data_IF_596389186941
#
_entry.id   IF_596389186941
#
_cell.length_a   1.000
_cell.length_b   1.000
_cell.length_c   1.000
_cell.angle_alpha   90.00
_cell.angle_beta   90.00
_cell.angle_gamma   90.00
#
_symmetry.space_group_name_H-M   'P 1'
#
loop_
_entity.id
_entity.type
_entity.pdbx_description
1 polymer ?
#
# COMPACT_ATOMS: atom_id res chain seq x y z
N UNK A 1 4.91 25.80 -0.80
CA UNK A 1 4.65 24.22 -0.72
C UNK A 1 4.30 23.74 0.62
N UNK A 2 3.64 23.54 1.01
CA UNK A 2 2.59 22.85 1.61
C UNK A 2 3.09 21.63 2.52
N UNK A 3 3.40 21.30 3.69
CA UNK A 3 3.00 19.72 4.11
C UNK A 3 2.60 19.50 5.32
N UNK A 4 1.03 19.05 5.18
CA UNK A 4 0.13 19.32 5.72
C UNK A 4 -0.68 18.05 6.17
N UNK A 5 -0.66 17.39 7.30
CA UNK A 5 -1.85 16.30 7.60
C UNK A 5 -3.24 16.53 8.38
N UNK A 6 -4.11 16.52 7.96
CA UNK A 6 -5.58 16.78 8.39
C UNK A 6 -5.86 15.69 9.61
N UNK A 7 -6.29 16.77 10.72
CA UNK A 7 -6.08 16.61 12.12
C UNK A 7 -7.18 15.10 12.42
N UNK A 8 -8.06 15.06 11.69
CA UNK A 8 -9.00 13.74 11.43
C UNK A 8 -9.51 13.97 9.89
N UNK A 9 -9.42 12.55 9.61
CA UNK A 9 -10.29 12.11 8.07
C UNK A 9 -11.36 12.02 7.91
N UNK A 10 -12.24 11.45 9.12
CA UNK A 10 -13.46 10.92 9.28
C UNK A 10 -14.09 12.12 10.83
N UNK A 11 -15.35 12.72 9.82
CA UNK A 11 -15.76 13.85 11.14
C UNK A 11 -17.51 13.36 11.44
N UNK A 12 -17.69 14.32 12.01
CA UNK A 12 -19.68 14.36 11.98
C UNK A 12 -20.09 12.82 11.98
N UNK A 13 -19.83 12.13 12.55
CA UNK A 13 -20.35 10.70 13.11
C UNK A 13 -20.35 9.86 12.24
N UNK A 14 -19.73 9.95 11.26
CA UNK A 14 -19.22 8.91 10.19
C UNK A 14 -19.63 9.67 8.49
N UNK A 15 -19.88 10.74 8.64
CA UNK A 15 -20.76 11.26 7.05
C UNK A 15 -20.12 12.30 6.24
N UNK A 16 -18.81 12.68 7.07
CA UNK A 16 -17.75 13.12 6.37
C UNK A 16 -16.62 12.93 6.35
N UNK A 17 -15.89 12.43 5.12
CA UNK A 17 -14.68 11.97 4.86
C UNK A 17 -13.66 12.57 4.08
N UNK A 18 -12.40 13.03 4.17
CA UNK A 18 -11.50 13.72 3.92
C UNK A 18 -10.75 12.68 3.20
N UNK A 19 -10.11 12.87 2.01
CA UNK A 19 -9.73 12.16 1.08
C UNK A 19 -8.69 12.91 0.26
N UNK A 20 -7.27 12.28 -0.46
CA UNK A 20 -6.83 12.58 -1.27
C UNK A 20 -5.72 14.32 -0.46
N UNK A 21 -5.94 15.33 -1.20
CA UNK A 21 -5.35 16.66 -1.22
C UNK A 21 -6.37 17.56 -0.11
N UNK A 22 -7.55 17.05 0.27
CA UNK A 22 -8.31 17.55 1.24
C UNK A 22 -7.73 16.98 2.55
N UNK A 23 -7.02 15.98 2.71
CA UNK A 23 -6.90 14.78 3.77
C UNK A 23 -5.14 15.27 4.08
N UNK A 24 -4.77 15.57 2.88
CA UNK A 24 -3.02 15.69 2.97
C UNK A 24 -2.53 16.61 1.69
N UNK A 25 -1.61 17.56 1.97
CA UNK A 25 -0.81 18.14 1.44
C UNK A 25 0.62 18.28 1.53
N UNK A 26 1.62 17.29 0.20
CA UNK A 26 3.17 17.37 0.52
C UNK A 26 3.56 17.96 -0.63
N UNK A 27 4.76 18.20 -0.30
CA UNK A 27 5.65 18.44 -2.17
C UNK A 27 5.64 17.37 -3.02
N UNK A 28 5.98 17.69 -4.17
CA UNK A 28 5.96 16.27 -4.93
C UNK A 28 6.93 15.73 -5.51
N UNK A 29 8.16 15.80 -4.09
CA UNK A 29 9.21 15.23 -4.49
C UNK A 29 8.89 13.76 -4.18
N UNK A 30 9.32 12.87 -5.03
CA UNK A 30 8.90 11.44 -4.65
C UNK A 30 7.69 10.66 -4.94
N UNK A 31 6.63 11.74 -5.58
CA UNK A 31 5.70 11.58 -6.56
C UNK A 31 4.76 10.87 -5.49
N UNK A 32 4.31 11.19 -4.36
CA UNK A 32 3.70 10.16 -3.55
C UNK A 32 2.16 10.61 -3.43
N UNK A 33 1.73 11.80 -4.02
CA UNK A 33 0.46 12.86 -3.61
C UNK A 33 -0.61 12.09 -4.26
N UNK A 34 -0.49 11.64 -5.54
CA UNK A 34 -1.62 11.16 -6.09
C UNK A 34 -1.65 9.69 -6.05
N UNK A 35 -0.85 8.99 -5.48
CA UNK A 35 -0.86 7.66 -5.30
C UNK A 35 -1.38 7.51 -4.04
N UNK A 36 -1.26 8.28 -2.94
CA UNK A 36 -1.92 8.40 -1.82
C UNK A 36 -3.35 8.30 -2.04
N UNK A 37 -3.77 9.41 -2.76
CA UNK A 37 -5.25 9.97 -3.01
C UNK A 37 -5.89 8.68 -3.42
N UNK A 38 -4.89 8.38 -4.66
CA UNK A 38 -5.53 7.26 -5.19
C UNK A 38 -6.10 5.63 -3.90
N UNK A 39 -5.07 5.60 -3.32
CA UNK A 39 -5.45 4.43 -1.99
C UNK A 39 -6.11 4.74 -1.05
N UNK A 40 -6.47 6.25 -0.65
CA UNK A 40 -7.39 6.40 0.32
C UNK A 40 -8.80 6.07 -0.25
N UNK A 41 -8.88 6.35 -1.93
CA UNK A 41 -10.51 6.14 -2.50
C UNK A 41 -10.61 4.92 -2.85
N UNK A 42 -9.85 4.02 -2.81
CA UNK A 42 -9.57 2.45 -2.73
C UNK A 42 -10.04 1.73 -1.64
N UNK A 43 -9.37 2.24 -0.23
CA UNK A 43 -10.09 2.13 0.71
C UNK A 43 -11.03 2.05 1.33
N UNK A 44 -10.94 3.40 1.00
CA UNK A 44 -12.93 3.41 1.21
C UNK A 44 -14.26 2.90 1.21
N UNK A 45 -13.95 2.86 -0.92
CA UNK A 45 -14.83 2.47 -1.60
C UNK A 45 -15.68 1.07 -1.07
N UNK A 46 -15.17 0.15 -0.69
CA UNK A 46 -15.66 -0.98 -0.45
C UNK A 46 -16.29 -0.78 1.15
N UNK A 47 -15.83 0.07 1.88
CA UNK A 47 -15.85 0.13 2.88
C UNK A 47 -17.98 1.11 3.47
N UNK A 48 -17.76 2.33 1.76
CA UNK A 48 -18.53 2.98 2.02
C UNK A 48 -19.85 2.27 1.45
N UNK A 49 -19.59 1.15 0.34
CA UNK A 49 -20.56 -0.01 -0.28
C UNK A 49 -21.01 -1.13 0.79
N UNK A 50 -19.87 -1.55 1.78
CA UNK A 50 -20.21 -2.19 3.16
C UNK A 50 -21.49 -1.46 3.60
N UNK A 51 -21.42 -0.24 4.44
CA UNK A 51 -22.08 0.45 4.56
C UNK A 51 -23.45 0.68 3.89
N UNK A 52 -23.84 1.32 2.68
CA UNK A 52 -24.31 1.26 1.76
C UNK A 52 -25.65 -0.43 1.82
N UNK A 53 -24.94 -1.13 1.83
CA UNK A 53 -25.63 -2.21 1.68
C UNK A 53 -26.32 -3.04 3.12
N UNK A 54 -26.00 -2.39 3.93
CA UNK A 54 -26.20 -2.68 5.36
C UNK A 54 -25.53 -4.36 5.76
N UNK A 55 -24.06 -4.44 5.34
CA UNK A 55 -23.21 -5.47 5.75
C UNK A 55 -22.73 -5.54 7.02
N UNK A 56 -22.52 -3.56 7.16
CA UNK A 56 -21.53 -3.27 8.29
C UNK A 56 -22.07 -1.95 8.79
N UNK A 57 -22.28 -1.59 9.70
CA UNK A 57 -22.53 -0.11 10.92
C UNK A 57 -21.09 1.07 10.12
N UNK A 58 -21.85 1.85 10.08
CA UNK A 58 -21.16 2.95 10.01
C UNK A 58 -19.88 3.02 10.69
N UNK A 59 -19.10 2.61 11.93
CA UNK A 59 -17.87 2.12 12.64
C UNK A 59 -17.03 1.90 11.77
N UNK A 60 -17.27 1.37 10.49
CA UNK A 60 -16.15 0.33 9.62
C UNK A 60 -15.92 1.63 9.17
N UNK A 61 -16.41 2.55 8.84
CA UNK A 61 -15.50 3.80 8.53
C UNK A 61 -14.42 4.77 9.14
N UNK A 62 -14.55 4.45 10.55
CA UNK A 62 -13.36 4.84 11.35
C UNK A 62 -12.02 4.14 11.15
N UNK A 63 -12.52 2.98 10.38
CA UNK A 63 -11.02 2.25 10.40
C UNK A 63 -10.41 2.99 9.06
N UNK A 64 -11.10 3.61 8.33
CA UNK A 64 -10.36 4.03 7.15
C UNK A 64 -9.13 5.44 8.21
N UNK A 65 -9.94 6.25 8.73
CA UNK A 65 -8.04 7.21 9.34
C UNK A 65 -7.31 6.30 10.08
N UNK A 66 -7.51 5.32 10.93
CA UNK A 66 -7.01 4.35 11.66
C UNK A 66 -6.04 4.00 10.54
N UNK A 67 -6.11 3.32 9.40
CA UNK A 67 -5.48 2.98 8.55
C UNK A 67 -5.05 3.85 7.82
N UNK A 68 -5.11 4.70 6.91
CA UNK A 68 -4.84 5.66 5.74
C UNK A 68 -4.21 7.05 6.19
N UNK A 69 -4.44 7.34 7.64
CA UNK A 69 -3.60 8.66 8.63
C UNK A 69 -2.40 8.30 8.85
N UNK A 70 -1.80 7.55 9.03
CA UNK A 70 -0.63 7.19 9.46
C UNK A 70 0.25 6.97 8.45
N UNK A 71 -0.05 6.84 6.86
CA UNK A 71 0.62 6.93 5.90
C UNK A 71 0.82 7.78 5.32
N UNK A 72 -0.32 8.82 4.84
CA UNK A 72 -0.29 10.24 4.78
C UNK A 72 0.43 11.13 5.41
N UNK A 73 0.47 11.00 6.92
CA UNK A 73 1.63 11.37 7.54
C UNK A 73 3.44 11.04 7.51
N UNK A 74 3.73 9.64 6.96
CA UNK A 74 4.62 8.98 6.85
C UNK A 74 5.21 9.22 5.58
N UNK A 75 4.41 9.60 4.15
CA UNK A 75 4.56 10.55 3.05
C UNK A 75 4.79 11.68 3.32
N UNK A 76 4.12 12.29 3.94
CA UNK A 76 4.66 13.63 4.01
C UNK A 76 5.36 14.04 4.44
N UNK A 77 5.97 13.41 5.96
CA UNK A 77 7.68 13.19 6.34
C UNK A 77 8.41 13.08 5.56
N UNK A 78 8.24 11.87 4.02
CA UNK A 78 9.46 11.52 3.80
C UNK A 78 9.57 12.26 2.24
N UNK A 79 8.09 13.15 1.62
CA UNK A 79 7.82 14.10 0.85
C UNK A 79 9.17 15.54 1.36
N UNK A 80 9.44 15.79 2.35
CA UNK A 80 9.75 17.18 2.81
C UNK A 80 11.14 16.78 3.01
N UNK A 81 11.70 15.53 3.10
CA UNK A 81 12.70 14.80 3.59
C UNK A 81 13.40 14.94 1.88
N UNK A 82 13.03 14.22 1.16
CA UNK A 82 12.94 14.13 -0.40
C UNK A 82 13.53 15.53 -1.13
N UNK A 83 12.56 16.44 -0.70
CA UNK A 83 12.45 17.96 -1.60
C UNK A 83 13.59 18.66 -0.48
N UNK A 84 14.11 18.80 0.99
CA UNK A 84 15.43 18.98 1.13
C UNK A 84 16.61 18.14 0.49
N UNK A 85 16.45 17.57 0.20
CA UNK A 85 17.51 16.30 -0.44
C UNK A 85 17.94 16.44 -2.06
N UNK A 86 16.75 16.82 -2.69
CA UNK A 86 16.58 17.72 -4.12
C UNK A 86 17.29 18.82 -3.80
N UNK A 87 16.99 19.91 -2.74
CA UNK A 87 17.84 21.38 -2.88
C UNK A 87 19.41 21.03 -2.20
N UNK A 88 19.93 20.34 -2.01
CA UNK A 88 21.23 19.83 -1.75
C UNK A 88 21.95 19.92 -2.83
N UNK A 89 21.96 19.79 -4.02
CA UNK A 89 22.43 19.68 -5.08
C UNK A 89 22.67 21.10 -5.70
N UNK A 90 21.42 22.51 -5.74
CA UNK A 90 21.48 23.53 -6.09
C UNK A 90 22.72 23.96 -5.48
N UNK A 91 22.15 23.88 -4.14
CA UNK A 91 23.27 24.50 -3.03
C UNK A 91 24.43 24.34 -3.03
N UNK A 92 24.84 22.58 -3.19
CA UNK A 92 26.31 22.33 -3.47
C UNK A 92 27.26 23.19 -4.35
N UNK A 93 26.23 23.60 -5.52
CA UNK A 93 26.97 24.71 -6.59
C UNK A 93 26.50 26.17 -6.78
N UNK A 94 26.06 26.32 -5.48
CA UNK A 94 26.26 27.78 -4.67
C UNK A 94 25.07 28.32 -5.50
N UNK A 95 24.12 27.46 -6.19
CA UNK A 95 22.95 28.37 -5.93
C UNK A 95 21.95 28.04 -5.07
N UNK A 96 22.14 28.90 -4.10
CA UNK A 96 21.11 28.80 -3.10
C UNK A 96 19.75 28.72 -3.51
N UNK A 97 18.73 28.14 -3.49
CA UNK A 97 17.30 28.04 -3.93
C UNK A 97 16.78 29.19 -2.65
N UNK A 98 17.15 29.86 -1.62
CA UNK A 98 16.78 30.55 -0.41
C UNK A 98 17.24 32.12 -1.52
N UNK A 99 17.71 32.14 -1.72
CA UNK A 99 17.99 33.07 -3.19
C UNK A 99 17.37 33.41 -4.05
N UNK A 100 17.14 32.24 -5.10
CA UNK A 100 15.69 32.46 -6.01
C UNK A 100 14.32 32.59 -5.44
N UNK A 101 14.12 32.07 -3.79
CA UNK A 101 12.69 32.31 -3.54
C UNK A 101 12.60 34.00 -2.91
N UNK A 102 13.82 34.72 -2.39
CA UNK A 102 13.77 35.81 -2.06
C UNK A 102 13.98 36.66 -2.88
N UNK A 103 14.47 36.23 -4.56
CA UNK A 103 13.69 37.61 -5.70
C UNK A 103 12.41 36.88 -6.04
N UNK A 104 11.88 36.27 -6.21
CA UNK A 104 10.70 35.67 -6.26
C UNK A 104 9.36 36.31 -5.16
N UNK A 105 9.66 36.80 -4.16
CA UNK A 105 9.21 37.44 -3.16
C UNK A 105 9.23 38.84 -3.46
N UNK A 106 10.65 39.70 -3.52
CA UNK A 106 10.88 41.04 -3.78
C UNK A 106 9.75 41.25 -5.13
N UNK A 107 9.84 40.83 -6.51
CA UNK A 107 9.64 40.92 -7.56
C UNK A 107 7.39 40.52 -7.30
N UNK A 108 7.15 39.30 -6.51
CA UNK A 108 5.82 39.50 -6.62
C UNK A 108 5.27 39.98 -5.02
N UNK A 109 5.60 40.55 -4.10
CA UNK A 109 5.57 41.36 -3.26
C UNK A 109 5.62 42.51 -3.17
N UNK A 110 4.73 43.62 -2.41
CA UNK A 110 4.39 45.28 -2.42
C UNK A 110 5.14 45.92 -3.71
N UNK A 111 6.35 46.61 -3.78
CA UNK A 111 6.74 47.25 -4.56
C UNK A 111 7.12 46.69 -5.81
N UNK A 112 7.42 45.67 -6.10
CA UNK A 112 7.91 45.19 -7.13
C UNK A 112 6.76 44.37 -8.31
N UNK A 113 5.57 44.53 -7.57
CA UNK A 113 4.53 44.25 -8.44
C UNK A 113 3.84 45.30 -9.10
N UNK A 114 4.29 46.73 -8.76
CA UNK A 114 4.25 47.75 -9.21
C UNK A 114 5.30 48.41 -10.60
N UNK A 115 6.73 47.44 -10.55
CA UNK A 115 7.58 47.39 -11.67
C UNK A 115 7.13 47.43 -13.07
N UNK A 116 7.59 47.91 -14.00
CA UNK A 116 7.55 48.00 -15.56
C UNK A 116 8.03 46.73 -15.32
N UNK A 117 7.14 45.84 -16.78
CA UNK A 117 7.49 44.35 -17.25
C UNK A 117 9.19 44.25 -17.58
N UNK A 118 9.28 45.71 -18.33
CA UNK A 118 11.21 45.33 -18.61
C UNK A 118 11.92 45.26 -17.66
N UNK A 119 12.16 46.14 -16.81
CA UNK A 119 12.52 46.13 -15.56
C UNK A 119 12.91 44.26 -15.01
N UNK A 120 11.02 44.00 -14.51
CA UNK A 120 11.44 42.86 -13.75
C UNK A 120 12.27 42.06 -14.51
N UNK A 121 12.08 41.71 -16.01
CA UNK A 121 13.09 40.89 -16.99
C UNK A 121 14.33 41.01 -16.50
N UNK A 122 15.16 42.97 -16.88
CA UNK A 122 16.41 42.89 -16.19
C UNK A 122 16.82 42.06 -14.98
N UNK A 123 16.57 42.43 -13.97
CA UNK A 123 16.45 42.26 -12.56
C UNK A 123 16.50 40.30 -12.85
N UNK A 124 15.21 39.90 -13.42
CA UNK A 124 15.75 38.48 -13.43
C UNK A 124 16.73 38.03 -14.57
N UNK A 125 17.15 38.42 -15.49
CA UNK A 125 18.11 37.99 -16.79
C UNK A 125 19.56 38.08 -16.01
N UNK A 126 19.88 39.05 -14.80
CA UNK A 126 21.06 39.54 -14.18
C UNK A 126 21.51 38.59 -13.19
N UNK A 127 19.98 37.92 -12.58
CA UNK A 127 19.90 36.76 -11.31
C UNK A 127 20.25 35.62 -12.31
N UNK A 128 19.82 35.09 -13.30
CA UNK A 128 20.28 34.10 -14.05
C UNK A 128 21.57 34.18 -14.48
N UNK A 129 22.24 35.19 -14.96
CA UNK A 129 23.16 35.24 -15.12
C UNK A 129 24.41 34.67 -14.19
N UNK A 130 24.25 35.76 -12.92
CA UNK A 130 24.75 34.95 -12.14
C UNK A 130 24.33 33.80 -11.38
N UNK A 131 23.65 33.47 -11.43
CA UNK A 131 23.87 31.95 -10.85
C UNK A 131 24.45 31.46 -12.13
N UNK A 132 24.09 30.97 -13.54
CA UNK A 132 24.91 30.60 -15.29
C UNK A 132 26.52 30.74 -14.25
N UNK A 133 26.77 32.17 -13.84
CA UNK A 133 28.77 32.10 -13.74
C UNK A 133 29.02 31.25 -13.31
N UNK A 134 27.80 30.83 -11.73
CA UNK A 134 28.41 29.96 -10.96
C UNK A 134 28.73 28.05 -11.64
N UNK A 135 27.75 28.18 -12.34
CA UNK A 135 27.94 26.70 -13.60
C UNK A 135 29.16 26.71 -14.32
N UNK A 136 29.59 28.01 -14.43
CA UNK A 136 30.49 28.15 -15.95
C UNK A 136 31.96 27.27 -15.62
N UNK A 137 32.40 26.91 -17.09
CA UNK A 137 33.34 25.97 -17.14
C UNK A 137 34.63 26.25 -16.59
N UNK A 138 34.65 27.70 -15.76
CA UNK A 138 36.02 28.74 -15.48
C UNK A 138 36.00 28.59 -13.62
N UNK A 139 34.87 28.24 -13.10
CA UNK A 139 34.33 28.03 -12.03
C UNK A 139 34.26 26.99 -11.50
N UNK A 140 33.31 26.08 -12.08
CA UNK A 140 32.87 24.78 -11.67
C UNK A 140 33.62 23.55 -12.46
N UNK A 141 35.39 23.79 -12.01
CA UNK A 141 36.09 22.76 -12.74
C UNK A 141 37.11 22.37 -11.77
N UNK A 142 38.28 21.78 -11.38
CA UNK A 142 38.65 20.67 -10.66
C UNK A 142 39.89 21.27 -10.60
N UNK A 143 40.60 22.59 -11.53
CA UNK A 143 41.44 23.26 -11.23
C UNK A 143 41.02 24.56 -10.52
N UNK A 144 40.19 24.86 -9.91
CA UNK A 144 40.11 26.05 -9.47
C UNK A 144 39.05 25.30 -8.06
N UNK A 145 40.05 26.00 -6.89
CA UNK A 145 39.78 25.67 -5.36
C UNK A 145 38.24 25.85 -5.00
N UNK A 146 37.48 26.67 -5.42
CA UNK A 146 36.69 26.47 -5.15
C UNK A 146 35.07 25.53 -5.82
N UNK A 147 35.94 25.31 -7.15
CA UNK A 147 34.99 24.24 -8.23
C UNK A 147 35.18 22.97 -7.57
N UNK A 148 36.33 22.85 -7.27
CA UNK A 148 36.84 21.19 -6.90
C UNK A 148 36.48 20.94 -5.33
N UNK A 149 36.21 21.86 -4.12
CA UNK A 149 35.64 21.80 -3.36
C UNK A 149 33.98 21.54 -3.72
N UNK A 150 33.22 22.09 -4.85
CA UNK A 150 31.69 21.92 -5.15
C UNK A 150 31.63 20.47 -5.58
N UNK A 151 32.57 20.14 -6.79
CA UNK A 151 32.34 19.15 -7.37
C UNK A 151 32.80 17.71 -6.10
N UNK A 152 33.27 17.96 -5.48
CA UNK A 152 34.24 16.90 -3.84
C UNK A 152 32.48 16.80 -3.41
N UNK A 153 31.65 17.76 -3.15
CA UNK A 153 30.83 17.99 -1.80
C UNK A 153 29.10 17.22 -3.06
N UNK A 154 29.49 17.45 -4.40
CA UNK A 154 28.28 16.73 -5.37
C UNK A 154 28.82 15.32 -5.37
N UNK A 155 29.84 15.23 -5.32
CA UNK A 155 30.04 13.31 -5.65
C UNK A 155 29.96 12.94 -4.34
N UNK A 156 30.20 13.41 -3.14
CA UNK A 156 29.45 13.20 -1.62
C UNK A 156 28.39 13.17 -1.79
N UNK A 157 27.32 13.66 -2.17
CA UNK A 157 26.27 13.55 -2.32
C UNK A 157 25.50 12.44 -2.99
N UNK A 158 26.34 12.63 -4.08
CA UNK A 158 25.80 11.69 -5.23
C UNK A 158 26.23 9.77 -4.45
N UNK A 159 27.18 10.05 -4.29
CA UNK A 159 27.87 8.34 -3.58
C UNK A 159 27.35 8.02 -2.09
N UNK A 160 26.90 8.65 -1.44
CA UNK A 160 26.27 8.70 -0.49
C UNK A 160 24.93 8.69 -0.83
N UNK A 161 24.27 8.77 -1.58
CA UNK A 161 22.78 8.28 -2.31
C UNK A 161 21.70 9.69 -2.20
N UNK A 162 22.30 10.82 -1.24
CA UNK A 162 21.80 12.16 -0.40
C UNK A 162 20.90 12.99 -1.63
N UNK A 163 21.07 12.60 -3.10
CA UNK A 163 20.17 13.17 -3.72
C UNK A 163 18.61 12.56 -3.64
N UNK A 164 17.94 13.72 -4.23
CA UNK A 164 16.31 12.99 -4.60
C UNK A 164 16.45 11.45 -5.15
N UNK A 165 15.76 10.63 -4.65
CA UNK A 165 15.53 9.16 -5.23
C UNK A 165 14.01 9.30 -5.54
N UNK A 166 13.45 8.53 -6.98
CA UNK A 166 12.19 8.56 -7.35
C UNK A 166 11.68 7.59 -6.93
N UNK A 167 12.07 6.09 -6.78
CA UNK A 167 11.75 4.78 -5.93
C UNK A 167 12.03 4.65 -5.02
N UNK A 168 11.01 4.10 -4.61
CA UNK A 168 10.69 3.65 -3.24
C UNK A 168 9.73 2.70 -2.75
N UNK A 169 10.06 1.51 -3.65
CA UNK A 169 9.37 -0.51 -3.28
C UNK A 169 8.67 -0.24 -1.87
N UNK A 170 9.62 -0.31 -0.83
CA UNK A 170 9.25 -0.37 0.66
C UNK A 170 8.13 0.38 1.16
N UNK A 171 8.17 1.71 0.52
CA UNK A 171 7.05 3.06 1.28
C UNK A 171 6.34 2.54 0.23
N UNK A 172 5.95 2.48 -0.93
CA UNK A 172 5.08 2.19 -1.80
C UNK A 172 4.02 1.24 -1.97
N UNK A 173 4.58 0.16 -1.97
CA UNK A 173 3.95 -1.19 -1.98
C UNK A 173 4.15 -1.92 -0.36
N UNK A 174 5.25 -1.69 0.38
CA UNK A 174 5.24 -2.57 1.32
C UNK A 174 5.12 -1.87 2.86
N UNK A 175 3.96 -0.98 2.75
CA UNK A 175 3.36 -0.26 4.11
C UNK A 175 1.73 -1.61 4.57
N UNK A 176 2.05 -1.14 5.56
CA UNK A 176 1.08 -1.54 6.15
C UNK A 176 0.14 -0.98 7.51
N UNK A 177 -0.75 -2.15 7.27
CA UNK A 177 -1.96 -1.04 8.09
C UNK A 177 -1.56 -2.15 9.42
N UNK A 178 -1.86 -1.48 10.81
CA UNK A 178 -1.39 -1.53 12.00
C UNK A 178 -2.80 -1.80 13.15
N UNK A 179 -3.70 -1.35 12.56
CA UNK A 179 -4.86 -1.08 13.65
C UNK A 179 -6.56 -0.79 12.08
N UNK A 180 -7.08 -1.32 12.59
CA UNK A 180 -9.03 -0.93 11.41
C UNK A 180 -9.25 -2.28 11.32
N UNK A 181 -9.74 -2.57 9.91
CA UNK A 181 -10.72 -3.58 10.09
C UNK A 181 -9.88 -4.69 9.33
N UNK A 182 -8.87 -5.40 10.29
CA UNK A 182 -7.93 -6.51 10.14
C UNK A 182 -7.99 -7.30 11.42
N UNK A 183 -7.87 -8.70 11.51
CA UNK A 183 -7.40 -9.37 12.85
C UNK A 183 -5.79 -9.29 13.83
N UNK A 184 -5.74 -9.11 13.95
CA UNK A 184 -3.83 -9.11 14.37
C UNK A 184 -3.52 -10.35 14.69
N UNK A 185 -2.38 -10.58 14.41
CA UNK A 185 -1.63 -12.09 14.88
C UNK A 185 -1.27 -12.34 16.45
N UNK A 186 -1.02 -13.20 16.61
CA UNK A 186 -1.30 -13.01 18.44
C UNK A 186 0.29 -12.94 18.66
N UNK A 187 1.10 -13.74 17.85
CA UNK A 187 2.30 -13.95 17.84
C UNK A 187 3.35 -12.90 16.77
N UNK A 188 2.90 -11.86 16.02
CA UNK A 188 3.52 -10.64 15.57
C UNK A 188 4.44 -9.62 16.12
N UNK A 189 5.49 -9.67 16.80
CA UNK A 189 6.06 -8.39 17.31
C UNK A 189 6.12 -7.41 16.35
N UNK A 190 4.72 -7.06 16.61
CA UNK A 190 4.41 -5.52 15.40
C UNK A 190 5.97 -4.58 15.23
N UNK A 191 6.59 -4.68 14.75
CA UNK A 191 7.71 -3.58 14.46
C UNK A 191 7.05 -2.42 14.31
N UNK A 192 7.74 -1.19 14.91
CA UNK A 192 7.17 0.01 14.84
C UNK A 192 7.68 0.71 12.89
N UNK A 193 6.99 0.88 12.56
CA UNK A 193 6.98 1.31 11.22
C UNK A 193 8.53 2.03 10.70
N UNK A 194 9.53 1.41 10.44
CA UNK A 194 10.74 1.95 10.25
C UNK A 194 10.75 3.35 9.50
N UNK A 195 11.42 4.73 10.40
CA UNK A 195 11.34 5.78 9.50
C UNK A 195 11.98 6.20 8.13
N UNK A 196 11.20 6.88 7.79
CA UNK A 196 11.86 7.32 6.45
C UNK A 196 13.13 7.22 6.50
N UNK A 197 14.15 6.46 5.75
CA UNK A 197 15.51 7.02 5.70
C UNK A 197 16.04 7.90 4.58
N UNK A 198 14.81 8.16 3.49
CA UNK A 198 15.12 8.49 2.13
C UNK A 198 15.97 7.79 1.37
N UNK A 199 15.81 6.81 1.66
CA UNK A 199 16.80 5.70 0.73
C UNK A 199 15.92 4.53 0.16
N UNK A 200 15.96 4.25 -1.01
CA UNK A 200 15.73 3.47 -1.86
C UNK A 200 15.80 1.94 -0.90
N UNK A 201 14.62 1.10 -0.52
CA UNK A 201 14.88 0.40 0.17
C UNK A 201 13.72 -0.85 -0.77
N UNK A 202 14.18 -2.04 -0.82
CA UNK A 202 13.28 -3.11 -1.94
C UNK A 202 11.74 -3.43 -0.93
N UNK A 203 10.60 -3.27 -1.64
CA UNK A 203 9.55 -4.17 -0.99
C UNK A 203 9.98 -5.63 -0.53
N UNK A 204 9.28 -6.08 0.51
CA UNK A 204 9.25 -7.33 1.25
C UNK A 204 8.32 -7.70 1.16
N UNK A 205 7.49 -8.78 0.46
CA UNK A 205 6.11 -8.92 0.32
C UNK A 205 5.94 -10.14 2.11
N UNK A 206 5.00 -9.68 2.66
CA UNK A 206 4.63 -10.50 3.68
C UNK A 206 3.09 -10.54 3.75
N UNK A 207 2.58 -11.31 4.02
CA UNK A 207 1.34 -11.86 4.98
C UNK A 207 0.34 -11.81 6.28
N UNK A 208 1.70 -10.64 6.59
CA UNK A 208 0.82 -10.07 7.79
C UNK A 208 -0.23 -9.25 8.13
N UNK A 209 -0.98 -9.89 8.47
CA UNK A 209 -2.56 -9.06 8.20
C UNK A 209 -2.36 -7.48 8.55
N UNK A 210 -2.69 -6.57 7.61
CA UNK A 210 -2.63 -5.46 7.14
C UNK A 210 -1.64 -5.07 5.94
N UNK A 211 -1.20 -6.00 5.92
CA UNK A 211 -0.15 -5.74 4.67
C UNK A 211 -0.67 -5.74 3.32
N UNK A 212 -0.49 -5.59 1.67
CA UNK A 212 -0.86 -6.06 0.81
C UNK A 212 -0.72 -7.34 0.38
N UNK A 213 -1.81 -7.81 0.10
CA UNK A 213 -1.58 -9.27 -0.85
C UNK A 213 -0.62 -9.21 -1.73
N UNK A 214 1.00 -10.62 -1.49
CA UNK A 214 1.62 -10.76 -2.50
C UNK A 214 1.86 -11.05 -3.88
N UNK A 215 1.92 -10.20 -4.26
CA UNK A 215 1.90 -10.82 -6.40
C UNK A 215 2.82 -12.47 -6.58
N UNK A 216 1.96 -13.15 -6.83
CA UNK A 216 2.65 -14.34 -8.01
C UNK A 216 1.78 -14.54 -9.13
N UNK A 217 2.44 -14.84 -10.03
CA UNK A 217 1.85 -15.38 -11.12
C UNK A 217 1.34 -16.90 -11.13
N UNK A 218 0.23 -16.90 -11.50
CA UNK A 218 -0.89 -18.13 -11.09
C UNK A 218 -1.65 -18.77 -12.08
N UNK A 219 -1.63 -20.20 -12.36
CA UNK A 219 -2.32 -20.35 -13.62
C UNK A 219 -3.80 -20.90 -13.16
N UNK A 220 -4.73 -20.22 -13.63
CA UNK A 220 -6.23 -21.10 -13.17
C UNK A 220 -6.22 -22.31 -13.36
N UNK A 221 -6.87 -23.66 -12.98
CA UNK A 221 -6.92 -25.01 -13.43
C UNK A 221 -9.02 -25.10 -13.92
N UNK A 222 -9.62 -24.24 -14.28
CA UNK A 222 -10.96 -24.41 -14.63
C UNK A 222 -10.78 -25.45 -15.82
N UNK A 223 -10.23 -25.20 -16.63
CA UNK A 223 -9.71 -26.89 -17.53
C UNK A 223 -8.30 -26.53 -18.00
N UNK A 224 -8.20 -28.11 -17.98
CA UNK A 224 -6.60 -28.47 -18.27
C UNK A 224 -5.71 -28.03 -19.29
N UNK A 225 -6.93 -26.95 -20.52
CA UNK A 225 -6.53 -26.49 -21.88
C UNK A 225 -6.21 -24.84 -21.23
N UNK A 226 -6.57 -24.04 -20.53
CA UNK A 226 -6.06 -22.98 -20.43
C UNK A 226 -4.83 -22.69 -19.77
N UNK A 227 -4.06 -22.10 -20.82
CA UNK A 227 -2.52 -21.31 -20.58
C UNK A 227 -2.83 -20.18 -20.25
N UNK A 228 -3.88 -19.83 -19.44
CA UNK A 228 -3.86 -18.28 -18.58
C UNK A 228 -3.24 -17.88 -17.77
N UNK A 229 -2.51 -17.11 -17.39
CA UNK A 229 -1.86 -16.86 -16.72
C UNK A 229 -2.24 -15.28 -15.96
N UNK A 230 -2.61 -15.12 -14.42
CA UNK A 230 -2.74 -14.23 -14.08
C UNK A 230 -2.05 -13.82 -13.10
N UNK A 231 -2.33 -12.54 -12.07
CA UNK A 231 -1.80 -12.31 -10.94
C UNK A 231 -2.71 -12.52 -10.23
N UNK A 232 -2.03 -13.29 -8.13
CA UNK A 232 -2.77 -13.43 -7.33
C UNK A 232 -3.32 -12.47 -6.94
N UNK A 233 -3.29 -10.82 -7.82
CA UNK A 233 -3.71 -10.02 -6.90
C UNK A 233 -5.25 -9.85 -8.23
N UNK A 234 -5.08 -10.34 -9.25
CA UNK A 234 -6.50 -10.45 -10.25
C UNK A 234 -7.35 -11.23 -9.38
N UNK A 235 -7.37 -12.60 -8.34
CA UNK A 235 -7.89 -12.82 -7.99
C UNK A 235 -9.45 -12.34 -6.36
N UNK A 236 -8.96 -11.30 -6.12
CA UNK A 236 -9.86 -10.43 -5.89
C UNK A 236 -10.70 -9.65 -6.82
N UNK A 237 -12.24 -9.38 -6.76
CA UNK A 237 -12.72 -8.95 -7.46
C UNK A 237 -12.96 -7.08 -7.45
N UNK A 238 -13.42 -6.37 -9.15
CA UNK A 238 -12.87 -4.67 -8.28
C UNK A 238 -14.80 -4.54 -8.72
N UNK A 239 -15.68 -5.79 -8.78
CA UNK A 239 -16.96 -5.51 -8.91
C UNK A 239 -17.73 -5.45 -7.94
N UNK A 240 -17.55 -6.10 -7.13
CA UNK A 240 -18.40 -6.74 -5.80
C UNK A 240 -17.67 -6.45 -4.91
N UNK A 241 -18.10 -6.39 -3.56
CA UNK A 241 -17.76 -6.31 -2.26
C UNK A 241 -17.43 -7.86 -1.87
N UNK A 242 -16.40 -8.28 -1.78
CA UNK A 242 -16.08 -9.78 -1.77
C UNK A 242 -14.56 -9.78 -1.17
N UNK A 243 -14.91 -10.77 -0.29
CA UNK A 243 -13.55 -11.11 0.60
C UNK A 243 -12.66 -12.73 -0.40
N UNK A 244 -11.64 -12.67 -0.38
CA UNK A 244 -10.76 -13.60 -1.27
C UNK A 244 -10.16 -14.52 0.07
N UNK A 245 -10.52 -15.79 0.01
CA UNK A 245 -10.01 -16.54 1.27
C UNK A 245 -9.10 -17.43 0.52
N UNK A 246 -7.74 -17.12 0.41
CA UNK A 246 -6.70 -18.43 -0.02
C UNK A 246 -6.62 -19.42 0.77
N UNK A 247 -6.34 -20.91 0.34
CA UNK A 247 -6.00 -21.75 1.33
C UNK A 247 -5.49 -22.36 0.04
N UNK A 248 -4.18 -23.55 1.55
CA UNK A 248 -3.76 -24.45 1.26
C UNK A 248 -4.94 -25.57 0.43
N UNK A 249 -3.82 -26.65 -0.48
CA UNK A 249 -4.65 -27.35 -1.34
C UNK A 249 -4.31 -28.85 -0.36
N UNK A 250 -5.08 -29.02 0.64
CA UNK A 250 -4.78 -30.17 2.02
C UNK A 250 -6.41 -30.40 2.34
N UNK A 251 -6.58 -31.73 2.40
CA UNK A 251 -7.74 -31.95 2.80
C UNK A 251 -8.82 -31.37 4.30
N UNK A 252 -7.64 -31.01 5.23
CA UNK A 252 -7.97 -30.11 6.44
C UNK A 252 -7.88 -28.86 6.39
N UNK A 253 -7.87 -28.14 5.06
CA UNK A 253 -8.20 -26.84 4.86
C UNK A 253 -10.07 -26.42 4.62
N UNK A 254 -10.34 -27.57 3.78
CA UNK A 254 -11.88 -27.51 3.76
C UNK A 254 -12.79 -27.35 4.21
N UNK A 255 -12.96 -27.60 6.20
CA UNK A 255 -13.62 -27.20 6.73
C UNK A 255 -13.49 -25.86 7.17
N UNK A 256 -12.96 -25.07 6.51
CA UNK A 256 -12.35 -23.72 6.94
C UNK A 256 -13.02 -22.65 5.81
N UNK A 257 -12.69 -23.31 4.21
CA UNK A 257 -13.24 -22.51 2.84
C UNK A 257 -14.89 -22.69 3.18
N UNK A 258 -15.11 -24.28 3.63
CA UNK A 258 -16.96 -24.06 4.06
C UNK A 258 -17.58 -22.81 4.62
N UNK A 259 -16.70 -22.52 6.03
CA UNK A 259 -16.93 -21.99 7.21
C UNK A 259 -17.31 -20.22 7.08
N UNK A 260 -15.80 -20.23 5.79
CA UNK A 260 -15.87 -18.86 5.17
C UNK A 260 -16.72 -18.43 4.43
N UNK A 261 -16.95 -19.47 3.78
CA UNK A 261 -18.82 -18.88 2.44
C UNK A 261 -19.73 -18.57 3.39
N UNK A 262 -20.10 -19.47 4.26
CA UNK A 262 -21.20 -19.48 5.26
C UNK A 262 -21.46 -18.34 6.08
N UNK A 263 -20.65 -18.30 6.72
CA UNK A 263 -19.72 -16.82 7.72
C UNK A 263 -20.87 -15.47 6.97
N UNK A 264 -19.78 -15.62 5.73
CA UNK A 264 -19.83 -14.57 5.04
C UNK A 264 -21.40 -13.92 4.37
N UNK A 265 -21.68 -15.49 4.13
CA UNK A 265 -23.41 -15.25 3.74
C UNK A 265 -24.40 -14.74 5.02
N UNK A 266 -24.03 -14.97 6.16
CA UNK A 266 -24.51 -14.95 7.67
C UNK A 266 -24.07 -13.11 7.75
N UNK A 267 -23.25 -12.60 7.45
CA UNK A 267 -23.01 -11.70 7.48
C UNK A 267 -23.22 -10.78 6.48
N UNK A 268 -23.94 -10.90 5.40
CA UNK A 268 -24.30 -10.50 4.82
C UNK A 268 -23.33 -9.93 3.44
N UNK A 269 -22.41 -10.66 3.71
CA UNK A 269 -20.89 -10.70 2.60
C UNK A 269 -21.30 -11.81 1.45
N UNK A 270 -19.85 -11.33 1.01
CA UNK A 270 -19.01 -12.45 -0.23
C UNK A 270 -17.93 -13.00 0.17
N UNK A 271 -17.86 -14.46 -0.07
CA UNK A 271 -16.71 -14.74 0.10
C UNK A 271 -16.29 -15.81 -0.96
N UNK A 272 -15.22 -15.22 -2.02
CA UNK A 272 -14.37 -16.64 -2.58
C UNK A 272 -13.71 -17.26 -2.32
N UNK A 273 -13.62 -18.50 -2.31
CA UNK A 273 -12.51 -19.34 -2.35
C UNK A 273 -11.43 -19.79 -3.26
N UNK A 274 -10.02 -19.21 -2.94
CA UNK A 274 -8.89 -20.06 -3.99
C UNK A 274 -8.46 -20.90 -3.24
N UNK A 275 -7.80 -22.10 -3.96
CA UNK A 275 -7.04 -22.94 -3.66
C UNK A 275 -5.74 -22.47 -3.70
N UNK A 276 -4.69 -22.69 -3.64
CA UNK A 276 -3.32 -22.25 -4.29
C UNK A 276 -2.42 -23.51 -4.10
N UNK A 277 -2.28 -23.93 -5.02
CA UNK A 277 -1.25 -25.05 -5.10
C UNK A 277 0.20 -24.71 -5.46
N UNK A 278 1.52 -25.48 -4.93
CA UNK A 278 2.56 -25.27 -5.30
C UNK A 278 3.18 -25.80 -6.57
N UNK A 279 4.25 -25.20 -7.30
CA UNK A 279 4.42 -25.77 -8.89
C UNK A 279 5.14 -27.06 -8.75
N UNK A 280 4.33 -27.93 -9.80
CA UNK A 280 4.78 -29.01 -9.66
C UNK A 280 3.65 -30.56 -9.31
N UNK A 281 2.80 -29.80 -8.05
CA UNK A 281 1.71 -30.85 -7.83
C UNK A 281 0.63 -31.32 -8.71
N UNK A 282 0.35 -30.99 -9.74
CA UNK A 282 -1.02 -31.21 -10.19
C UNK A 282 -1.24 -33.07 -11.18
N UNK A 283 -0.03 -33.36 -11.07
CA UNK A 283 -0.64 -34.89 -11.59
C UNK A 283 -1.19 -35.48 -10.69
N UNK A 284 -2.97 -35.83 -11.16
CA UNK A 284 -3.24 -36.95 -10.01
C UNK A 284 -3.97 -36.12 -9.08
N UNK A 285 -4.37 -35.05 -8.55
CA UNK A 285 -4.75 -34.88 -7.37
C UNK A 285 -6.14 -33.75 -7.71
N UNK A 286 -6.31 -33.29 -9.14
CA UNK A 286 -7.37 -32.84 -9.69
C UNK A 286 -8.78 -33.59 -8.84
N UNK A 287 -8.54 -34.91 -8.67
CA UNK A 287 -9.92 -35.72 -8.88
C UNK A 287 -10.27 -35.58 -7.40
N UNK A 288 -9.21 -35.87 -6.60
CA UNK A 288 -9.74 -35.71 -4.82
C UNK A 288 -10.48 -34.26 -3.93
N UNK A 289 -9.51 -33.07 -4.67
CA UNK A 289 -10.16 -31.74 -4.38
C UNK A 289 -11.52 -31.81 -4.95
N UNK A 290 -11.95 -31.86 -6.28
CA UNK A 290 -13.29 -31.36 -6.86
C UNK A 290 -13.96 -32.41 -5.90
N UNK A 291 -14.14 -33.54 -5.31
CA UNK A 291 -15.35 -34.10 -4.80
C UNK A 291 -15.55 -33.74 -3.00
N UNK A 292 -14.78 -32.87 -2.71
CA UNK A 292 -14.73 -32.25 -1.18
C UNK A 292 -15.25 -30.83 -1.70
N UNK A 293 -14.91 -29.94 -2.74
CA UNK A 293 -15.30 -28.74 -2.60
C UNK A 293 -16.13 -28.35 -4.04
N UNK A 294 -17.32 -29.59 -4.71
CA UNK A 294 -18.23 -30.02 -5.13
C UNK A 294 -19.41 -28.84 -4.89
N UNK A 295 -19.24 -28.59 -3.66
CA UNK A 295 -20.43 -28.29 -2.89
C UNK A 295 -20.49 -26.59 -2.42
N UNK A 296 -18.98 -26.37 -3.14
CA UNK A 296 -19.22 -24.79 -3.16
C UNK A 296 -19.06 -24.11 -4.33
N UNK A 297 -20.14 -23.43 -4.52
CA UNK A 297 -20.50 -22.69 -5.53
C UNK A 297 -19.56 -21.36 -6.12
N UNK A 298 -18.56 -21.05 -5.49
CA UNK A 298 -17.52 -20.04 -6.07
C UNK A 298 -16.31 -20.34 -5.45
N UNK A 299 -15.34 -21.02 -6.11
CA UNK A 299 -13.95 -21.48 -5.65
C UNK A 299 -13.29 -21.43 -6.95
N UNK A 300 -12.07 -20.93 -7.15
CA UNK A 300 -10.72 -21.01 -7.77
C UNK A 300 -9.90 -21.72 -7.41
N UNK A 301 -9.58 -23.11 -8.78
CA UNK A 301 -7.66 -23.16 -8.30
C UNK A 301 -6.96 -23.02 -9.40
N UNK A 302 -5.85 -22.65 -8.23
CA UNK A 302 -4.72 -21.95 -9.35
C UNK A 302 -3.64 -22.44 -8.90
N UNK A 303 -2.55 -22.97 -9.73
CA UNK A 303 -1.26 -23.23 -9.72
C UNK A 303 0.28 -21.93 -10.06
N UNK A 304 0.91 -21.63 -8.60
CA UNK A 304 1.60 -20.69 -9.08
C UNK A 304 2.84 -21.17 -9.94
N UNK A 305 3.19 -20.25 -10.59
CA UNK A 305 4.25 -19.92 -11.69
C UNK A 305 5.56 -19.52 -11.14
N UNK A 306 6.15 -19.95 -11.21
CA UNK A 306 7.23 -19.61 -10.59
C UNK A 306 8.57 -18.71 -11.97
N UNK A 307 8.64 -17.91 -11.64
CA UNK A 307 10.34 -17.32 -12.96
C UNK A 307 11.22 -18.26 -12.69
N UNK A 308 11.53 -18.93 -11.76
CA UNK A 308 12.30 -19.78 -12.06
C UNK A 308 12.51 -21.25 -11.34
N UNK A 309 13.06 -22.10 -11.29
CA UNK A 309 12.65 -23.55 -10.80
C UNK A 309 13.65 -23.25 -9.26
N UNK A 310 14.27 -22.37 -9.25
CA UNK A 310 14.82 -22.23 -7.99
C UNK A 310 14.21 -21.06 -7.09
N UNK A 311 13.12 -20.62 -7.82
CA UNK A 311 12.33 -19.21 -7.09
C UNK A 311 11.54 -19.67 -5.40
N UNK A 312 11.18 -19.33 -5.05
CA UNK A 312 10.85 -19.58 -3.23
C UNK A 312 9.10 -20.22 -4.23
N UNK A 313 8.37 -20.59 -2.93
CA UNK A 313 7.31 -21.05 -3.20
C UNK A 313 6.18 -19.51 -2.79
N UNK A 314 5.31 -19.28 -3.52
CA UNK A 314 4.43 -17.81 -2.97
C UNK A 314 3.74 -18.29 -1.42
N UNK A 315 3.78 -19.36 -0.84
CA UNK A 315 3.77 -19.62 0.69
C UNK A 315 5.28 -19.45 1.61
N UNK A 316 6.28 -19.56 0.77
CA UNK A 316 7.52 -18.96 1.38
C UNK A 316 7.54 -17.65 1.63
N UNK A 317 7.24 -16.97 0.54
CA UNK A 317 7.22 -15.46 -0.04
C UNK A 317 6.40 -15.08 1.37
N UNK A 318 5.59 -15.48 1.31
CA UNK A 318 3.97 -15.36 2.22
C UNK A 318 4.30 -15.63 4.15
N UNK A 319 5.70 -16.32 4.16
CA UNK A 319 6.40 -16.67 5.65
C UNK A 319 5.28 -17.33 5.96
N UNK A 320 4.76 -18.33 5.08
CA UNK A 320 3.42 -19.41 5.93
C UNK A 320 3.79 -20.69 5.14
N UNK A 321 3.14 -21.41 6.26
CA UNK A 321 2.97 -22.61 5.49
C UNK A 321 1.96 -22.87 4.45
N UNK A 322 2.26 -23.95 3.59
CA UNK A 322 1.52 -24.93 2.71
C UNK A 322 0.33 -25.32 3.36
N UNK A 323 0.15 -25.34 5.16
CA UNK A 323 -1.01 -25.51 5.86
C UNK A 323 -2.04 -24.38 6.18
N UNK A 324 -1.48 -23.37 5.66
CA UNK A 324 -2.17 -21.91 6.53
C UNK A 324 -3.65 -21.57 5.74
N UNK A 325 -4.07 -20.24 6.09
CA UNK A 325 -5.06 -19.56 4.94
C UNK A 325 -4.72 -18.55 5.17
N UNK A 326 -5.01 -17.58 4.31
CA UNK A 326 -5.29 -16.28 4.25
C UNK A 326 -6.47 -15.73 4.02
N UNK A 327 -6.88 -14.43 4.47
CA UNK A 327 -7.97 -14.05 4.35
C UNK A 327 -7.91 -12.59 4.19
N UNK A 328 -7.93 -12.00 2.12
CA UNK A 328 -7.67 -10.90 1.72
C UNK A 328 -9.43 -10.07 1.78
N UNK A 329 -9.06 -8.69 1.72
CA UNK A 329 -10.45 -7.71 1.62
C UNK A 329 -10.42 -7.37 0.39
N UNK A 330 -11.30 -6.48 -0.25
CA UNK A 330 -11.70 -5.67 -1.56
C UNK A 330 -10.92 -5.32 -1.84
N UNK A 331 -9.94 -4.11 -1.13
CA UNK A 331 -8.86 -3.45 -1.22
C UNK A 331 -7.41 -4.31 -1.38
N UNK A 332 -7.40 -5.63 -1.32
CA UNK A 332 -6.26 -6.29 -1.97
C UNK A 332 -4.97 -6.13 -0.45
N UNK A 333 -5.84 -5.61 0.51
CA UNK A 333 -4.63 -5.98 1.94
C UNK A 333 -5.45 -7.28 2.70
N UNK A 334 -4.41 -7.90 3.25
CA UNK A 334 -4.45 -9.02 4.30
C UNK A 334 -5.54 -9.08 5.41
N UNK A 335 -6.30 -9.14 5.66
CA UNK A 335 -7.27 -8.88 7.43
C UNK A 335 -7.06 -9.81 8.15
N UNK A 336 -6.85 -11.09 7.76
CA UNK A 336 -6.65 -11.93 9.02
C UNK A 336 -5.67 -13.20 8.32
N UNK A 337 -4.70 -14.33 8.40
CA UNK A 337 -4.27 -14.99 8.30
C UNK A 337 -4.02 -16.51 9.44
N UNK A 338 -3.75 -17.57 8.78
CA UNK A 338 -3.58 -18.30 9.71
C UNK A 338 -2.16 -18.87 9.79
N UNK A 339 -0.98 -18.95 10.24
CA UNK A 339 0.24 -19.57 9.50
C UNK A 339 -0.29 -21.32 9.13
N UNK A 340 -0.84 -21.81 9.88
CA UNK A 340 -0.56 -23.83 10.31
C UNK A 340 -2.38 -24.04 10.08
N UNK A 341 -2.25 -25.27 10.37
CA UNK A 341 -3.69 -25.89 10.18
C UNK A 341 -4.79 -25.66 11.26
N UNK A 342 -5.53 -25.04 11.12
CA UNK A 342 -6.77 -24.56 12.28
C UNK A 342 -6.56 -25.40 13.32
N UNK A 343 -6.41 -24.72 14.64
CA UNK A 343 -6.70 -25.83 15.44
C UNK A 343 -8.11 -25.27 16.72
N UNK A 344 -9.12 -26.11 15.84
CA UNK A 344 -10.89 -25.97 16.97
C UNK A 344 -11.98 -25.22 15.70
N UNK A 345 -12.86 -25.21 15.70
CA UNK A 345 -14.39 -25.13 15.32
C UNK A 345 -14.01 -24.01 14.07
N UNK A 346 -13.54 -24.53 12.43
CA UNK A 346 -13.92 -23.04 12.03
C UNK A 346 -14.76 -22.25 11.60
N UNK A 347 -16.06 -22.54 12.04
CA UNK A 347 -17.46 -21.75 11.83
C UNK A 347 -16.93 -20.92 12.97
N UNK A 348 -16.53 -20.84 14.17
CA UNK A 348 -16.54 -19.87 15.23
C UNK A 348 -14.93 -19.05 14.88
N UNK A 349 -14.04 -19.35 14.54
CA UNK A 349 -13.02 -18.84 13.77
C UNK A 349 -13.83 -17.61 13.01
N UNK A 350 -14.02 -18.15 11.92
CA UNK A 350 -14.87 -17.41 10.80
C UNK A 350 -15.30 -15.91 11.38
N UNK A 351 -16.42 -16.82 12.56
CA UNK A 351 -17.30 -15.62 13.08
C UNK A 351 -16.91 -14.40 13.57
N UNK A 352 -15.41 -14.57 14.15
CA UNK A 352 -14.70 -13.97 15.23
C UNK A 352 -14.17 -13.26 13.86
N UNK A 353 -13.70 -13.70 12.99
CA UNK A 353 -13.04 -12.72 12.25
C UNK A 353 -14.05 -11.84 11.70
N UNK A 354 -15.11 -12.51 11.04
CA UNK A 354 -15.62 -11.32 10.28
C UNK A 354 -16.60 -10.44 10.98
N UNK A 355 -16.72 -10.89 12.45
CA UNK A 355 -17.55 -9.69 13.19
C UNK A 355 -15.88 -8.67 13.77
N UNK A 356 -15.14 -8.94 13.69
CA UNK A 356 -13.58 -8.01 14.03
C UNK A 356 -13.81 -7.12 12.69
N UNK A 357 -13.36 -7.58 11.31
CA UNK A 357 -13.24 -6.95 10.16
C UNK A 357 -14.56 -5.87 10.28
N UNK A 358 -16.11 -6.42 10.24
CA UNK A 358 -17.19 -5.70 9.67
C UNK A 358 -17.50 -4.69 11.04
N UNK A 359 -16.80 -5.35 12.44
CA UNK A 359 -17.25 -4.07 13.34
C UNK A 359 -18.97 -4.49 13.82
N UNK A 360 -19.36 -5.68 13.14
CA UNK A 360 -20.57 -6.43 13.71
C UNK A 360 -20.58 -7.18 14.73
N UNK A 361 -21.16 -7.21 15.98
CA UNK A 361 -21.55 -8.28 16.93
C UNK A 361 -22.21 -8.93 15.85
N UNK A 362 -21.70 -10.82 16.24
CA UNK A 362 -22.24 -11.96 16.42
C UNK A 362 -23.91 -11.65 16.87
N UNK A 363 -24.90 -11.45 15.89
CA UNK A 363 -26.16 -12.13 16.66
C UNK A 363 -26.21 -13.17 16.95
N UNK A 364 -26.97 -13.25 18.40
CA UNK A 364 -27.22 -13.77 19.34
C UNK A 364 -28.26 -14.50 18.41
N UNK A 365 -27.98 -16.01 17.35
CA UNK A 365 -28.75 -17.38 17.27
C UNK A 365 -29.19 -18.29 18.17
N UNK A 366 -30.16 -17.43 19.18
CA UNK A 366 -30.62 -18.38 19.68
C UNK A 366 -31.79 -17.78 20.68
N UNK A 367 -32.88 -17.35 20.19
CA UNK A 367 -34.45 -17.62 20.78
C UNK A 367 -35.62 -17.52 20.13
N UNK A 368 -35.63 -19.01 19.48
CA UNK A 368 -37.18 -19.59 18.82
C UNK A 368 -37.23 -20.53 19.41
N UNK A 369 -38.07 -20.74 20.69
CA UNK A 369 -38.90 -22.29 21.37
C UNK A 369 -39.42 -21.67 22.66
N UNK A 370 -40.59 -20.97 22.35
CA UNK A 370 -41.60 -21.09 22.81
C UNK A 370 -43.21 -21.50 22.61
#
# INVERSE_FOLDING_TARGET
>A
MHAEVAEKFVCNGNRIILAGDAAHRFPPAGGFGMNTGIQDAHNLAWKIASLVKGIAPSSILETYEMERKPIAIFNTTLSVQNFRAAMGVPAALGIDPAVANSVHQIINGGVGSVLPYGLQRVILDGIFTVGRAQLSEYLLNESNPLGSLRLARLRSIFKEGKSLQLQFPAEDLGFRYLKGALVPDSNSSLGAPEPPTGRRRDYVPSADPGSRLPHMDVRVLSDLSSEEIISTLDLVSSDKVEFLLIIAPVDKSWPLAHAAVKVAKEFKASAKVCVLWPNGTVRGIVAGSKVALTTLEDYVNVVEVKRSPTSSSWWDICQMTDKGAILVRPDEHIAWRMKSAIVGDPIMEMKRVFSTILGVKPTKMYETSN
#
